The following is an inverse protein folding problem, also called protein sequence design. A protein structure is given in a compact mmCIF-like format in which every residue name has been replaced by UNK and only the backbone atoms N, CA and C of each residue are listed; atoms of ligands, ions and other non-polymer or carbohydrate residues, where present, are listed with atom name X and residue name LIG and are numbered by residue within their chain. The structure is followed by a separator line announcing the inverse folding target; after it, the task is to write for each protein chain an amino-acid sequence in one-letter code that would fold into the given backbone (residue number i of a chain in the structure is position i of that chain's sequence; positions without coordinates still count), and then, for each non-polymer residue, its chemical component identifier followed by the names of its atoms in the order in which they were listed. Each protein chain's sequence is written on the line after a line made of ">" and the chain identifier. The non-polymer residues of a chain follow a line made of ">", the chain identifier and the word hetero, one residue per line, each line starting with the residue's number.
data_IF_406442634192
#
_entry.id   IF_406442634192
#
_cell.length_a   1.000
_cell.length_b   1.000
_cell.length_c   1.000
_cell.angle_alpha   90.00
_cell.angle_beta   90.00
_cell.angle_gamma   90.00
#
_symmetry.space_group_name_H-M   'P 1'
#
loop_
_entity.id
_entity.type
_entity.pdbx_description
1 polymer ?
#
# COMPACT_ATOMS: atom_id res chain seq x y z
N UNK A 1 -0.02 0.31 -19.85
CA UNK A 1 1.57 0.41 -19.01
C UNK A 1 2.36 -0.62 -18.96
N UNK A 2 3.52 0.32 -19.05
CA UNK A 2 4.73 -1.37 -19.91
C UNK A 2 5.48 -1.35 -18.75
N UNK A 3 5.39 -2.49 -17.94
CA UNK A 3 6.26 -2.84 -16.93
C UNK A 3 8.07 -3.19 -17.69
N UNK A 4 7.68 -3.51 -18.72
CA UNK A 4 8.87 -4.27 -19.61
C UNK A 4 10.40 -3.27 -19.41
N UNK A 5 11.58 -3.56 -18.62
CA UNK A 5 12.71 -3.00 -18.55
C UNK A 5 12.78 -1.89 -17.37
N UNK A 6 11.38 -1.69 -16.32
CA UNK A 6 11.56 -1.35 -15.35
C UNK A 6 12.76 -2.19 -14.40
N UNK A 7 13.14 -1.91 -13.57
CA UNK A 7 13.94 -1.98 -12.34
C UNK A 7 13.21 -2.93 -11.28
N UNK A 8 13.82 -4.16 -10.66
CA UNK A 8 13.90 -4.22 -9.27
C UNK A 8 13.49 -3.07 -8.44
N UNK A 9 12.83 -2.62 -7.62
CA UNK A 9 12.88 -1.42 -6.34
C UNK A 9 12.46 -1.93 -4.98
N UNK A 10 13.26 -1.18 -3.99
CA UNK A 10 13.21 -1.31 -2.79
C UNK A 10 12.75 -0.07 -2.13
N UNK A 11 11.83 0.30 -1.54
CA UNK A 11 11.31 1.45 -0.98
C UNK A 11 11.55 1.45 0.73
N UNK A 12 12.50 1.86 1.51
CA UNK A 12 12.59 2.06 2.77
C UNK A 12 13.09 3.49 3.36
N UNK A 13 11.87 3.82 3.77
CA UNK A 13 11.91 5.26 4.58
C UNK A 13 11.41 5.22 5.97
N UNK A 14 12.62 5.22 7.25
CA UNK A 14 12.24 5.36 8.45
C UNK A 14 10.65 6.41 8.75
N UNK A 15 10.79 7.68 8.14
CA UNK A 15 10.08 8.79 8.10
C UNK A 15 9.64 9.75 6.85
N UNK A 16 8.86 9.34 6.36
CA UNK A 16 8.15 9.63 5.10
C UNK A 16 7.24 11.05 4.98
N UNK A 17 7.33 11.94 4.09
CA UNK A 17 6.66 13.04 4.43
C UNK A 17 6.12 13.49 2.82
N UNK A 18 4.85 13.39 2.66
CA UNK A 18 4.32 13.69 1.13
C UNK A 18 3.38 15.16 1.62
N UNK A 19 3.31 15.89 0.70
CA UNK A 19 2.32 16.99 0.57
C UNK A 19 2.25 17.59 2.08
N UNK A 20 3.00 17.47 2.71
CA UNK A 20 3.09 18.36 4.35
C UNK A 20 2.81 17.32 5.17
N UNK A 21 1.91 16.07 4.65
CA UNK A 21 1.91 15.34 5.70
C UNK A 21 2.56 13.99 6.01
N UNK A 22 2.82 13.48 7.57
CA UNK A 22 3.44 12.67 7.49
C UNK A 22 3.05 11.14 7.18
N UNK A 23 3.74 10.58 7.02
CA UNK A 23 3.30 8.59 6.60
C UNK A 23 4.07 8.49 7.76
N UNK A 24 5.35 9.00 8.00
CA UNK A 24 6.22 8.02 8.99
C UNK A 24 6.94 6.79 8.05
N UNK A 25 6.64 5.25 8.57
CA UNK A 25 7.88 4.46 8.27
C UNK A 25 6.71 3.63 7.13
N UNK A 26 7.57 3.81 6.25
CA UNK A 26 6.91 2.77 4.68
C UNK A 26 8.09 2.10 4.41
N UNK A 27 8.14 0.95 3.92
CA UNK A 27 8.30 -0.19 3.74
C UNK A 27 8.03 -1.15 2.18
N UNK A 28 8.52 -1.16 1.35
CA UNK A 28 8.40 -1.90 0.38
C UNK A 28 9.25 -3.04 -0.70
N UNK A 29 8.73 -3.76 -1.38
CA UNK A 29 9.51 -4.45 -2.24
C UNK A 29 8.63 -4.93 -3.46
N UNK A 30 9.64 -4.34 -4.59
CA UNK A 30 8.89 -4.38 -6.04
C UNK A 30 9.87 -5.27 -6.66
N UNK A 31 9.25 -5.69 -7.31
CA UNK A 31 9.61 -7.04 -8.55
C UNK A 31 9.20 -7.03 -10.07
N UNK A 32 9.56 -7.09 -10.83
CA UNK A 32 9.85 -7.09 -11.83
C UNK A 32 9.79 -8.05 -13.14
N UNK A 33 8.68 -8.60 -13.53
CA UNK A 33 8.99 -10.18 -14.00
C UNK A 33 8.04 -9.75 -15.47
N UNK A 34 8.79 -9.42 -16.52
CA UNK A 34 7.88 -9.13 -18.11
C UNK A 34 6.76 -8.03 -17.75
N UNK A 35 5.72 -8.42 -18.17
CA UNK A 35 4.45 -7.52 -17.90
C UNK A 35 3.85 -7.71 -16.59
N UNK A 36 4.68 -8.12 -15.38
CA UNK A 36 4.12 -8.16 -13.93
C UNK A 36 4.75 -7.38 -13.03
N UNK A 37 4.08 -6.52 -12.50
CA UNK A 37 4.54 -5.64 -11.37
C UNK A 37 4.75 -6.46 -9.92
N UNK A 38 5.05 -6.84 -9.05
CA UNK A 38 4.91 -7.44 -7.82
C UNK A 38 5.58 -6.72 -6.34
N UNK A 39 4.23 -6.35 -5.59
CA UNK A 39 4.36 -5.80 -4.40
C UNK A 39 4.48 -6.85 -3.20
N UNK A 40 5.48 -6.95 -2.72
CA UNK A 40 5.42 -7.61 -1.35
C UNK A 40 6.01 -6.96 -0.34
N UNK A 41 5.73 -6.99 1.14
CA UNK A 41 6.38 -6.54 2.23
C UNK A 41 6.02 -4.66 2.14
N UNK A 42 4.57 -4.49 1.90
CA UNK A 42 4.26 -3.05 1.82
C UNK A 42 3.66 -2.97 3.00
N UNK A 43 4.51 -1.56 3.19
CA UNK A 43 4.21 -1.22 5.11
C UNK A 43 4.10 0.11 4.90
N UNK A 44 2.70 0.78 5.71
CA UNK A 44 2.67 2.18 6.08
C UNK A 44 2.58 2.17 7.08
N UNK A 45 3.41 2.55 8.07
CA UNK A 45 2.78 2.86 9.70
C UNK A 45 2.68 4.58 10.38
N UNK A 46 1.86 4.84 10.03
CA UNK A 46 1.88 6.74 10.62
C UNK A 46 2.00 6.56 12.11
N UNK A 47 2.27 5.65 13.20
CA UNK A 47 2.57 5.85 13.91
C UNK A 47 1.00 6.01 14.73
N UNK A 48 0.06 5.97 14.54
CA UNK A 48 -1.60 5.71 14.77
C UNK A 48 -2.38 4.45 14.05
N UNK A 49 -1.97 4.35 12.78
CA UNK A 49 -2.47 3.24 11.77
C UNK A 49 -1.43 2.67 10.75
N UNK A 50 -1.67 1.15 10.97
CA UNK A 50 -0.23 0.48 10.24
C UNK A 50 -1.08 -0.18 9.00
N UNK A 51 -0.67 -0.38 7.73
CA UNK A 51 -1.40 -0.34 6.79
C UNK A 51 -0.35 -1.30 6.37
N UNK A 52 -0.84 -2.56 6.16
CA UNK A 52 0.29 -3.36 5.48
C UNK A 52 -0.97 -4.18 3.98
N UNK A 53 0.40 -4.09 2.25
CA UNK A 53 -0.30 -5.34 1.29
C UNK A 53 0.66 -5.50 0.59
N UNK A 54 0.42 -6.30 -0.12
CA UNK A 54 1.15 -6.96 -0.96
C UNK A 54 0.29 -7.42 -2.21
N UNK A 55 0.22 -7.08 -3.35
CA UNK A 55 -0.57 -6.80 -4.76
C UNK A 55 0.40 -7.49 -5.73
N UNK A 56 -0.20 -7.32 -6.81
CA UNK A 56 0.26 -7.73 -8.37
C UNK A 56 -0.70 -6.87 -9.60
N UNK A 57 0.20 -6.45 -10.10
CA UNK A 57 -0.44 -6.11 -11.48
C UNK A 57 0.07 -6.76 -12.57
N UNK A 58 -0.35 -7.07 -13.59
CA UNK A 58 -0.21 -7.87 -15.11
C UNK A 58 -0.80 -7.24 -16.30
N UNK A 59 0.21 -6.79 -16.79
CA UNK A 59 -0.03 -5.87 -18.50
C UNK A 59 0.06 -6.50 -19.45
N UNK A 60 -0.51 -7.81 -19.45
CA UNK A 60 -0.09 -8.74 -20.55
C UNK A 60 -1.35 -8.30 -21.32
N UNK A 61 -1.50 -7.56 -22.80
CA UNK A 61 -2.58 -7.52 -23.86
C UNK A 61 -3.63 -8.74 -23.50
N UNK A 62 -4.96 -8.33 -23.23
CA UNK A 62 -6.28 -9.27 -23.41
C UNK A 62 -6.03 -10.36 -22.09
N UNK A 63 -4.71 -10.10 -21.27
CA UNK A 63 -5.20 -10.84 -19.59
C UNK A 63 -4.75 -10.32 -18.75
N UNK A 64 -5.34 -8.42 -18.94
CA UNK A 64 -4.57 -7.90 -17.55
C UNK A 64 -5.07 -8.30 -16.06
N UNK A 65 -4.66 -8.00 -15.43
CA UNK A 65 -4.73 -8.20 -14.06
C UNK A 65 -4.64 -7.28 -13.02
N UNK A 66 -5.40 -6.97 -11.97
CA UNK A 66 -4.98 -5.94 -11.02
C UNK A 66 -5.40 -7.07 -9.95
N UNK A 67 -4.43 -7.07 -8.52
CA UNK A 67 -5.04 -7.86 -7.04
C UNK A 67 -4.17 -7.16 -6.20
N UNK A 68 -5.07 -7.03 -4.90
CA UNK A 68 -4.04 -6.06 -4.00
C UNK A 68 -5.01 -6.79 -2.91
N UNK A 69 -4.29 -7.33 -1.69
CA UNK A 69 -4.66 -7.65 -0.50
C UNK A 69 -3.95 -6.77 0.25
N UNK A 70 -4.60 -6.41 1.46
CA UNK A 70 -4.06 -5.19 2.58
C UNK A 70 -4.60 -5.54 4.11
N UNK A 71 -4.15 -5.33 4.79
CA UNK A 71 -4.59 -4.93 6.06
C UNK A 71 -4.19 -3.86 6.84
N UNK A 72 -5.64 -3.06 7.14
CA UNK A 72 -5.36 -1.62 7.99
C UNK A 72 -5.80 -2.20 9.03
N UNK A 73 -4.83 -1.75 10.31
CA UNK A 73 -4.91 -1.59 11.67
C UNK A 73 -4.70 0.29 12.28
N UNK A 74 -5.77 0.00 13.17
CA UNK A 74 -5.86 1.40 14.06
C UNK A 74 -6.46 1.19 15.11
N UNK A 75 -6.25 2.53 16.10
CA UNK A 75 -6.81 2.81 17.40
C UNK A 75 -8.22 3.50 16.35
N UNK A 76 -8.84 3.74 15.71
CA UNK A 76 -9.69 4.41 15.61
C UNK A 76 -9.60 4.62 13.86
N UNK A 77 -10.89 3.69 12.98
CA UNK A 77 -11.12 3.78 11.76
C UNK A 77 -11.44 4.54 10.88
N UNK A 78 -12.28 5.52 11.96
CA UNK A 78 -12.33 6.72 11.12
C UNK A 78 -11.73 7.43 10.41
N UNK A 79 -10.34 7.61 11.66
CA UNK A 79 -8.61 7.73 11.50
C UNK A 79 -8.63 7.64 10.46
N UNK A 80 -8.14 6.63 10.05
CA UNK A 80 -6.75 5.34 9.50
C UNK A 80 -8.06 5.68 7.97
N UNK A 81 -9.02 5.31 8.01
CA UNK A 81 -10.09 5.18 6.89
C UNK A 81 -10.17 6.70 5.81
N UNK A 82 -9.75 7.97 6.81
CA UNK A 82 -9.74 9.18 6.24
C UNK A 82 -8.47 9.29 5.80
N UNK A 83 -7.36 9.02 6.58
CA UNK A 83 -6.24 9.43 6.10
C UNK A 83 -5.29 8.57 4.93
N UNK A 84 -6.00 7.66 4.61
CA UNK A 84 -6.17 6.77 3.50
C UNK A 84 -7.22 6.99 2.03
N UNK A 85 -7.97 7.67 2.29
CA UNK A 85 -8.89 8.29 1.42
C UNK A 85 -10.12 7.18 1.08
N UNK A 86 -10.41 6.69 2.19
CA UNK A 86 -11.63 5.65 2.17
C UNK A 86 -12.84 5.92 3.28
N UNK A 87 -14.11 5.93 2.71
CA UNK A 87 -14.92 6.45 3.58
C UNK A 87 -15.85 5.08 4.12
N UNK A 88 -15.73 5.04 5.96
CA UNK A 88 -16.44 4.12 6.52
C UNK A 88 -17.46 4.37 7.22
N UNK A 89 -18.92 4.01 6.96
CA UNK A 89 -19.69 4.06 8.35
C UNK A 89 -19.34 3.61 9.41
N UNK A 90 -18.34 2.78 9.85
CA UNK A 90 -17.78 2.37 11.25
C UNK A 90 -17.02 3.70 12.18
N UNK A 91 -17.34 3.79 13.14
CA UNK A 91 -16.33 5.31 13.69
C UNK A 91 -16.24 5.01 15.40
N UNK A 92 -14.78 4.96 15.44
CA UNK A 92 -14.39 5.50 17.00
C UNK A 92 -14.34 3.96 17.68
N UNK A 93 -13.78 2.61 16.66
CA UNK A 93 -13.50 1.11 17.20
C UNK A 93 -11.89 1.71 16.46
N UNK A 94 -11.48 0.26 17.49
CA UNK A 94 -10.06 -0.65 17.57
C UNK A 94 -10.66 -0.99 16.25
N UNK A 95 -9.91 -1.63 15.45
CA UNK A 95 -10.08 -2.63 14.28
C UNK A 95 -8.98 -3.29 13.51
N UNK A 96 -9.37 -4.50 12.86
CA UNK A 96 -8.16 -5.46 11.73
C UNK A 96 -8.44 -6.19 10.75
N UNK A 97 -9.12 -5.26 9.87
CA UNK A 97 -9.40 -5.84 8.77
C UNK A 97 -8.43 -5.90 7.38
#
# INVERSE_FOLDING_TARGET
>A
INFRGWPDAQIRCAECWFWGQKFGRIDSDITISGDTLTLTNGLIDTGFSRLTADGEWVNNPGNERTSLKGKLRGQKIDAAAEFFGVTTPIRQSSFNV
#
